data_IF_892213948140
#
_entry.id   IF_892213948140
#
_cell.length_a   1.000
_cell.length_b   1.000
_cell.length_c   1.000
_cell.angle_alpha   90.00
_cell.angle_beta   90.00
_cell.angle_gamma   90.00
#
_symmetry.space_group_name_H-M   'P 1'
#
loop_
_entity.id
_entity.type
_entity.pdbx_description
1 polymer ?
#
# COMPACT_ATOMS: atom_id res chain seq x y z
N UNK A 1 44.11 34.65 51.78
CA UNK A 1 43.54 35.80 51.18
C UNK A 1 44.10 35.40 49.84
N UNK A 2 42.35 35.76 48.73
CA UNK A 2 42.56 35.47 47.24
C UNK A 2 43.94 36.21 46.80
N UNK A 3 44.80 35.72 45.61
CA UNK A 3 45.67 36.13 45.27
C UNK A 3 45.02 37.16 43.84
N UNK A 4 44.81 38.49 43.58
CA UNK A 4 44.91 39.15 42.94
C UNK A 4 44.94 38.86 41.36
N UNK A 5 44.36 38.02 40.72
CA UNK A 5 44.63 38.14 39.23
C UNK A 5 44.85 36.55 38.71
N UNK A 6 44.84 35.61 39.73
CA UNK A 6 45.10 34.46 39.95
C UNK A 6 43.57 33.72 39.63
N UNK A 7 43.66 32.37 39.19
CA UNK A 7 41.92 31.70 38.96
C UNK A 7 42.42 31.16 39.88
N UNK A 8 41.31 30.55 40.70
CA UNK A 8 40.54 29.75 42.05
C UNK A 8 41.70 28.39 42.03
N UNK A 9 42.50 28.42 42.90
CA UNK A 9 43.53 26.99 42.74
C UNK A 9 42.61 25.64 43.15
N UNK A 10 42.66 24.98 41.97
CA UNK A 10 41.61 23.14 42.06
C UNK A 10 42.55 22.05 42.71
N UNK A 11 42.15 21.74 43.51
CA UNK A 11 43.17 20.46 43.75
C UNK A 11 42.95 19.49 43.18
N UNK A 12 42.97 19.52 41.93
CA UNK A 12 42.36 17.83 41.11
C UNK A 12 44.15 17.94 40.67
N UNK A 13 44.87 16.72 40.65
CA UNK A 13 45.54 15.94 40.06
C UNK A 13 46.06 16.30 38.47
N UNK A 14 46.04 17.30 37.25
CA UNK A 14 46.41 17.61 36.00
C UNK A 14 47.22 16.68 35.73
N UNK A 15 46.57 16.14 34.50
CA UNK A 15 48.04 15.73 33.31
C UNK A 15 48.96 16.59 33.39
N UNK A 16 50.19 15.80 32.62
CA UNK A 16 51.50 15.96 32.32
C UNK A 16 51.46 17.68 31.48
N UNK A 17 52.51 18.81 31.76
CA UNK A 17 52.73 19.91 30.53
C UNK A 17 52.20 20.20 29.28
N UNK A 18 52.75 18.71 28.82
CA UNK A 18 52.55 18.67 27.28
C UNK A 18 50.87 18.16 27.09
N UNK A 19 49.94 17.74 27.74
CA UNK A 19 48.78 17.42 27.99
C UNK A 19 47.73 18.68 26.72
N UNK A 20 47.42 18.45 25.54
CA UNK A 20 46.47 19.14 25.11
C UNK A 20 45.01 18.50 25.64
N UNK A 21 44.50 19.56 26.22
CA UNK A 21 42.90 19.49 26.81
C UNK A 21 42.02 19.78 25.59
N UNK A 22 40.75 19.19 25.24
CA UNK A 22 40.26 18.78 24.01
C UNK A 22 40.31 17.31 23.33
N UNK A 23 38.83 17.64 22.78
CA UNK A 23 38.61 16.59 21.86
C UNK A 23 39.94 16.66 20.31
N UNK A 24 40.86 15.97 20.69
CA UNK A 24 41.29 15.74 19.23
C UNK A 24 40.49 14.91 18.20
N UNK A 25 40.00 15.43 17.04
CA UNK A 25 39.95 14.93 16.23
C UNK A 25 40.82 14.43 14.86
N UNK A 26 41.09 13.36 14.65
CA UNK A 26 42.46 13.04 13.53
C UNK A 26 41.91 12.89 12.26
N UNK A 27 42.29 14.20 11.51
CA UNK A 27 41.80 13.81 10.62
C UNK A 27 42.39 12.96 9.00
N UNK A 28 42.30 12.25 8.83
CA UNK A 28 42.65 10.77 7.82
C UNK A 28 42.31 10.76 6.60
N UNK A 29 41.59 12.22 5.81
CA UNK A 29 41.02 12.40 5.01
C UNK A 29 41.83 12.76 3.70
N UNK A 30 42.83 12.29 3.64
CA UNK A 30 44.01 12.12 2.46
C UNK A 30 44.33 13.72 1.98
N UNK A 31 43.26 14.46 2.11
CA UNK A 31 43.36 15.43 1.69
C UNK A 31 42.38 15.68 0.18
N UNK A 32 43.15 17.09 -0.25
CA UNK A 32 42.31 17.20 -1.72
C UNK A 32 42.70 15.95 -2.72
N UNK A 33 44.08 15.45 -2.91
CA UNK A 33 44.17 14.54 -4.30
C UNK A 33 43.63 13.01 -3.94
N UNK A 34 43.36 12.76 -2.76
CA UNK A 34 42.35 11.49 -2.00
C UNK A 34 40.70 11.70 -2.16
N UNK A 35 40.00 13.64 -1.98
CA UNK A 35 38.73 13.48 -2.52
C UNK A 35 38.52 13.73 -3.91
N UNK A 36 39.50 14.23 -5.07
CA UNK A 36 39.35 13.85 -6.34
C UNK A 36 39.38 12.57 -7.05
N UNK A 37 40.47 11.68 -6.28
CA UNK A 37 41.13 10.61 -7.09
C UNK A 37 40.44 9.29 -6.60
N UNK A 38 39.53 9.37 -5.47
CA UNK A 38 39.11 7.76 -5.16
C UNK A 38 38.05 8.35 -4.99
N UNK A 39 36.65 7.94 -6.03
CA UNK A 39 35.21 7.77 -5.81
C UNK A 39 35.17 7.16 -4.71
N UNK A 40 35.15 7.26 -3.31
CA UNK A 40 34.68 6.57 -2.00
C UNK A 40 33.43 6.06 -2.17
N UNK A 41 33.03 4.78 -2.84
CA UNK A 41 31.70 4.66 -2.62
C UNK A 41 31.51 3.68 -1.32
N UNK A 42 30.68 4.50 -0.50
CA UNK A 42 30.28 3.96 1.04
C UNK A 42 30.34 2.40 0.75
N UNK A 43 31.13 1.87 1.41
CA UNK A 43 31.13 0.16 1.76
C UNK A 43 29.87 0.35 2.86
N UNK A 44 29.00 -0.38 2.26
CA UNK A 44 27.64 -0.52 3.62
C UNK A 44 28.24 -1.06 4.53
N UNK A 45 28.07 -0.75 5.92
CA UNK A 45 28.71 -1.05 7.28
C UNK A 45 27.84 -2.49 7.13
N UNK A 46 28.71 -3.27 7.08
CA UNK A 46 27.89 -4.72 7.58
C UNK A 46 27.51 -4.30 9.20
N UNK A 47 26.37 -4.51 9.10
CA UNK A 47 25.76 -4.53 10.30
C UNK A 47 26.33 -5.89 11.40
N UNK A 48 26.95 -5.50 12.65
CA UNK A 48 27.48 -6.45 13.16
C UNK A 48 26.01 -7.38 13.65
N UNK A 49 26.80 -8.73 14.54
CA UNK A 49 25.66 -10.01 14.11
C UNK A 49 24.58 -9.64 14.82
N UNK A 50 25.08 -8.46 16.30
CA UNK A 50 24.21 -7.77 17.16
C UNK A 50 23.14 -6.62 16.91
N UNK A 51 23.46 -6.80 15.82
CA UNK A 51 22.62 -5.09 15.52
C UNK A 51 21.45 -5.75 14.56
N UNK A 52 21.75 -7.23 13.88
CA UNK A 52 20.63 -8.09 13.47
C UNK A 52 19.57 -8.11 14.06
N UNK A 53 18.29 -8.15 13.66
CA UNK A 53 16.94 -8.74 14.01
C UNK A 53 16.95 -9.89 14.32
N UNK A 54 16.14 -10.74 15.42
CA UNK A 54 15.84 -11.81 15.56
C UNK A 54 15.20 -12.64 15.04
N UNK A 55 15.84 -14.33 14.47
CA UNK A 55 14.36 -14.53 14.05
C UNK A 55 13.36 -15.89 14.88
N UNK A 56 12.57 -14.86 14.88
CA UNK A 56 12.06 -15.66 15.80
C UNK A 56 11.03 -16.96 15.01
N UNK A 57 11.09 -17.12 14.07
CA UNK A 57 10.32 -18.11 13.75
C UNK A 57 10.96 -19.57 13.68
N UNK A 58 12.48 -19.27 13.12
CA UNK A 58 13.61 -19.83 13.38
C UNK A 58 13.45 -20.78 14.67
N UNK A 59 13.56 -19.51 15.39
CA UNK A 59 13.84 -20.42 16.96
C UNK A 59 12.59 -20.49 17.64
N UNK A 60 11.37 -19.88 17.41
CA UNK A 60 10.07 -21.07 17.96
C UNK A 60 9.82 -22.18 17.54
N UNK A 61 10.01 -22.89 16.22
CA UNK A 61 9.95 -23.89 15.99
C UNK A 61 11.14 -24.64 16.31
N UNK A 62 12.37 -24.16 16.36
CA UNK A 62 13.22 -24.87 17.68
C UNK A 62 13.19 -24.99 18.94
N UNK A 63 12.69 -24.39 19.60
CA UNK A 63 11.69 -23.93 20.92
C UNK A 63 10.90 -25.29 21.15
N UNK A 64 9.75 -25.05 20.21
CA UNK A 64 8.62 -26.23 19.54
C UNK A 64 8.92 -28.22 19.53
N UNK A 65 10.40 -28.11 19.00
CA UNK A 65 10.75 -29.38 18.99
C UNK A 65 11.62 -29.58 20.07
N UNK A 66 12.04 -28.53 20.99
CA UNK A 66 12.90 -28.80 22.03
C UNK A 66 11.78 -28.91 23.25
N UNK A 67 10.65 -28.80 23.10
CA UNK A 67 9.68 -29.63 23.93
C UNK A 67 9.51 -28.09 24.88
N UNK A 68 9.72 -26.81 24.36
CA UNK A 68 9.50 -25.41 25.66
C UNK A 68 7.58 -25.95 25.26
N UNK A 69 7.29 -25.50 26.39
CA UNK A 69 5.66 -25.61 26.73
C UNK A 69 5.15 -24.13 27.33
N UNK A 70 5.81 -23.78 28.36
CA UNK A 70 6.07 -22.26 28.93
C UNK A 70 6.78 -21.40 28.70
N UNK A 71 6.10 -19.86 28.74
CA UNK A 71 6.73 -18.84 28.65
C UNK A 71 8.15 -18.72 28.93
N UNK A 72 8.59 -19.20 30.04
CA UNK A 72 9.56 -19.25 30.92
C UNK A 72 10.48 -19.99 30.05
N UNK A 73 10.19 -21.00 29.57
CA UNK A 73 10.79 -22.18 29.14
C UNK A 73 11.64 -21.27 27.42
N UNK A 74 10.72 -21.18 26.48
CA UNK A 74 10.75 -20.27 26.01
C UNK A 74 11.60 -18.76 25.98
N UNK A 75 11.60 -17.96 26.94
CA UNK A 75 12.05 -17.14 27.40
C UNK A 75 14.02 -17.82 27.62
N UNK A 76 14.02 -18.94 28.33
CA UNK A 76 15.24 -19.81 28.49
C UNK A 76 16.20 -19.88 27.04
N UNK A 77 15.13 -20.48 26.70
CA UNK A 77 15.25 -21.29 25.24
C UNK A 77 16.30 -20.14 23.87
N UNK A 78 15.33 -18.84 24.27
CA UNK A 78 15.85 -17.62 23.80
C UNK A 78 17.33 -17.32 24.07
N UNK A 79 17.75 -16.85 25.06
CA UNK A 79 19.03 -16.26 26.03
C UNK A 79 19.90 -17.65 25.68
N UNK A 80 19.67 -18.40 25.51
CA UNK A 80 20.36 -19.92 25.47
C UNK A 80 20.99 -20.08 23.47
N UNK A 81 20.24 -19.61 23.28
CA UNK A 81 20.19 -19.67 21.37
C UNK A 81 19.56 -18.53 20.48
N UNK A 82 20.41 -17.62 20.60
CA UNK A 82 20.06 -16.34 19.91
C UNK A 82 20.35 -16.33 18.48
N UNK A 83 19.45 -16.62 17.68
CA UNK A 83 19.67 -16.62 15.80
C UNK A 83 19.36 -15.55 15.44
N UNK A 84 20.04 -15.13 14.54
CA UNK A 84 19.38 -13.82 14.13
C UNK A 84 19.13 -14.07 12.46
N UNK A 85 18.51 -13.26 11.80
CA UNK A 85 18.21 -13.05 10.73
C UNK A 85 19.57 -13.07 9.43
N UNK A 86 19.51 -13.46 8.66
CA UNK A 86 20.82 -13.20 7.70
C UNK A 86 20.50 -12.23 6.85
N UNK A 87 21.52 -11.29 6.57
CA UNK A 87 21.94 -10.14 6.26
C UNK A 87 21.18 -9.89 4.71
N UNK A 88 21.10 -11.31 4.08
CA UNK A 88 20.43 -11.62 3.46
C UNK A 88 19.14 -11.57 2.89
N UNK A 89 18.48 -11.57 4.34
CA UNK A 89 16.86 -11.89 4.38
C UNK A 89 16.44 -10.72 4.84
N UNK A 90 16.92 -10.03 5.65
CA UNK A 90 16.61 -8.52 5.99
C UNK A 90 16.36 -7.49 5.15
N UNK A 91 17.49 -7.49 3.91
CA UNK A 91 17.33 -6.78 2.82
C UNK A 91 16.36 -7.58 2.14
N UNK A 92 15.01 -6.82 2.28
CA UNK A 92 13.82 -6.89 1.26
C UNK A 92 14.00 -5.63 0.42
N UNK A 93 15.20 -5.49 0.49
CA UNK A 93 15.76 -4.40 -0.38
C UNK A 93 17.24 -5.11 -1.35
N UNK A 94 16.31 -6.26 -1.70
CA UNK A 94 17.01 -6.81 -3.09
C UNK A 94 17.06 -5.84 -4.17
N UNK A 95 18.53 -5.25 -4.23
CA UNK A 95 19.18 -3.81 -4.36
C UNK A 95 19.43 -4.03 -6.30
N UNK A 96 18.53 -4.49 -7.15
CA UNK A 96 18.57 -4.97 -8.03
C UNK A 96 17.00 -4.73 -8.49
N UNK A 97 16.98 -3.92 -9.45
CA UNK A 97 16.03 -3.52 -10.65
C UNK A 97 15.49 -5.16 -10.82
N UNK A 98 14.25 -4.97 -10.99
CA UNK A 98 13.64 -6.59 -11.63
C UNK A 98 14.26 -6.74 -13.26
N UNK A 99 14.20 -7.56 -13.33
CA UNK A 99 15.29 -7.89 -14.54
C UNK A 99 13.95 -7.66 -15.87
N UNK A 100 14.46 -6.25 -16.60
CA UNK A 100 13.54 -6.26 -17.58
C UNK A 100 13.48 -6.63 -18.96
N UNK A 101 12.94 -7.23 -19.86
CA UNK A 101 13.09 -7.57 -21.52
C UNK A 101 13.89 -6.31 -21.81
N UNK A 102 15.00 -6.66 -22.92
CA UNK A 102 15.72 -5.09 -23.33
C UNK A 102 14.79 -4.37 -24.19
N UNK A 103 13.63 -4.97 -24.51
CA UNK A 103 12.43 -4.13 -25.29
C UNK A 103 11.32 -2.98 -24.09
N UNK A 104 11.93 -3.32 -22.93
CA UNK A 104 11.25 -2.92 -22.32
C UNK A 104 10.91 -1.24 -22.24
N UNK A 105 10.20 -0.12 -22.36
CA UNK A 105 10.01 0.97 -22.51
C UNK A 105 9.46 1.28 -20.77
N UNK A 106 10.29 2.55 -20.32
CA UNK A 106 9.50 3.19 -19.30
C UNK A 106 8.59 4.06 -19.45
N UNK A 107 7.63 4.35 -18.92
CA UNK A 107 7.12 5.74 -19.26
C UNK A 107 5.40 5.24 -20.44
N UNK A 108 4.44 6.44 -20.56
CA UNK A 108 3.31 6.21 -20.83
C UNK A 108 3.63 7.32 -22.12
N UNK A 109 3.28 6.34 -23.35
CA UNK A 109 3.65 6.61 -25.14
C UNK A 109 2.09 8.30 -24.76
N UNK A 110 2.93 9.03 -25.32
CA UNK A 110 2.36 10.36 -25.85
C UNK A 110 0.99 10.41 -26.10
N UNK A 111 -0.02 10.83 -25.81
CA UNK A 111 -1.50 10.45 -26.59
C UNK A 111 -1.29 10.83 -28.14
N UNK A 112 -1.63 9.92 -28.89
CA UNK A 112 -1.92 10.84 -30.45
C UNK A 112 -2.71 11.83 -30.53
N UNK A 113 -2.02 12.66 -31.37
CA UNK A 113 -2.55 13.89 -31.56
C UNK A 113 -3.84 13.72 -32.39
N UNK A 114 -4.81 14.66 -31.95
CA UNK A 114 -6.09 14.79 -32.50
C UNK A 114 -6.11 14.94 -34.09
N UNK A 115 -6.36 14.15 -35.03
CA UNK A 115 -6.13 14.02 -36.43
C UNK A 115 -6.70 15.29 -37.26
N UNK A 116 -6.10 16.19 -37.69
CA UNK A 116 -6.53 17.40 -38.39
C UNK A 116 -7.52 17.38 -39.01
N UNK A 117 -7.76 16.44 -39.76
CA UNK A 117 -8.59 16.02 -40.63
C UNK A 117 -9.93 15.92 -40.21
N UNK A 118 -9.85 15.43 -38.99
CA UNK A 118 -11.98 15.61 -38.04
C UNK A 118 -12.18 16.61 -37.45
N UNK A 119 -11.25 17.40 -37.38
CA UNK A 119 -11.38 18.98 -37.18
C UNK A 119 -11.62 19.76 -38.35
N UNK A 120 -10.87 19.92 -39.49
CA UNK A 120 -11.53 20.42 -40.29
C UNK A 120 -12.95 19.76 -41.48
N UNK A 121 -12.81 18.56 -40.87
CA UNK A 121 -14.26 18.07 -41.20
C UNK A 121 -15.56 18.07 -39.88
N UNK A 122 -15.08 18.69 -39.20
CA UNK A 122 -16.44 18.91 -38.23
C UNK A 122 -16.85 18.22 -37.60
N UNK A 123 -16.32 16.87 -37.72
CA UNK A 123 -16.55 15.57 -37.11
C UNK A 123 -17.06 15.51 -35.69
N UNK A 124 -16.29 15.99 -34.64
CA UNK A 124 -16.26 16.38 -33.27
C UNK A 124 -18.06 17.45 -33.07
N UNK A 125 -17.67 18.64 -33.87
CA UNK A 125 -19.37 18.93 -33.66
C UNK A 125 -20.81 18.19 -34.35
N UNK A 126 -20.20 17.35 -35.31
CA UNK A 126 -21.29 16.59 -35.91
C UNK A 126 -21.64 15.70 -34.80
N UNK A 127 -20.82 14.73 -33.78
CA UNK A 127 -21.34 13.64 -33.15
C UNK A 127 -21.29 14.75 -31.56
N UNK A 128 -20.95 15.60 -31.28
CA UNK A 128 -21.84 16.53 -29.98
C UNK A 128 -23.08 16.97 -30.56
N UNK A 129 -23.53 17.27 -31.39
CA UNK A 129 -24.77 17.61 -32.01
C UNK A 129 -25.80 16.32 -31.85
N UNK A 130 -25.23 14.85 -32.26
CA UNK A 130 -25.86 13.62 -32.54
C UNK A 130 -26.48 13.32 -31.43
N UNK A 131 -25.04 13.62 -30.16
CA UNK A 131 -25.65 13.43 -28.53
C UNK A 131 -26.72 14.24 -28.25
N UNK A 132 -26.06 15.46 -28.25
CA UNK A 132 -27.71 16.72 -28.10
C UNK A 132 -28.48 15.69 -28.27
N UNK A 133 -28.75 15.63 -29.68
CA UNK A 133 -30.29 15.27 -30.10
C UNK A 133 -30.61 13.64 -29.71
N UNK A 134 -29.79 12.74 -29.66
CA UNK A 134 -30.07 11.68 -28.40
C UNK A 134 -30.44 11.78 -27.18
N UNK A 135 -29.71 12.88 -26.54
CA UNK A 135 -30.48 13.59 -25.08
C UNK A 135 -31.43 13.96 -25.21
N UNK A 136 -32.32 14.70 -25.93
CA UNK A 136 -33.09 15.22 -25.83
C UNK A 136 -34.50 14.36 -26.34
N UNK A 137 -34.03 13.30 -27.22
CA UNK A 137 -35.26 11.99 -27.75
C UNK A 137 -35.19 11.22 -26.38
N UNK A 138 -33.99 10.99 -25.88
CA UNK A 138 -34.47 9.91 -24.44
C UNK A 138 -34.93 10.91 -23.52
N UNK A 139 -34.77 11.98 -23.14
CA UNK A 139 -35.83 13.03 -22.19
C UNK A 139 -37.12 13.38 -22.47
N UNK A 140 -37.43 13.54 -23.85
CA UNK A 140 -38.73 13.59 -24.25
C UNK A 140 -39.56 11.75 -24.18
N UNK A 141 -38.81 10.77 -24.40
CA UNK A 141 -39.70 9.36 -23.90
C UNK A 141 -39.72 9.73 -22.70
N UNK A 142 -38.89 9.73 -22.13
CA UNK A 142 -38.92 10.12 -20.14
C UNK A 142 -39.88 11.11 -20.03
N UNK A 143 -40.12 12.03 -20.41
CA UNK A 143 -41.66 12.88 -20.08
C UNK A 143 -42.75 12.08 -20.67
N UNK A 144 -42.83 11.62 -21.81
CA UNK A 144 -43.99 11.37 -22.32
C UNK A 144 -44.59 10.14 -21.15
N UNK A 145 -43.24 9.13 -20.74
CA UNK A 145 -43.78 7.95 -19.64
C UNK A 145 -44.15 8.21 -18.47
N UNK A 146 -44.20 9.45 -17.86
CA UNK A 146 -44.71 9.92 -17.12
C UNK A 146 -46.03 10.27 -16.99
N UNK A 147 -46.18 11.29 -18.11
CA UNK A 147 -47.48 11.49 -18.58
C UNK A 147 -48.53 10.74 -19.23
N UNK A 148 -48.20 9.18 -19.26
CA UNK A 148 -49.52 8.32 -19.18
C UNK A 148 -49.79 8.38 -17.71
N UNK A 149 -51.18 8.26 -17.68
CA UNK A 149 -52.19 8.12 -16.75
C UNK A 149 -52.15 6.75 -16.05
N UNK A 150 -51.20 6.93 -15.27
CA UNK A 150 -51.25 5.38 -14.13
C UNK A 150 -52.80 4.92 -14.05
N UNK A 151 -53.24 3.83 -15.24
CA UNK A 151 -53.79 3.17 -14.34
C UNK A 151 -54.71 2.81 -13.01
N UNK A 152 -55.75 3.20 -12.38
CA UNK A 152 -55.90 3.04 -10.98
C UNK A 152 -56.46 1.81 -10.34
N UNK A 153 -56.43 0.87 -9.60
CA UNK A 153 -56.84 -0.58 -9.75
C UNK A 153 -57.95 -0.42 -9.93
N UNK A 154 -59.07 0.08 -9.79
CA UNK A 154 -60.30 -0.36 -10.26
C UNK A 154 -60.67 -0.19 -11.57
N UNK A 155 -59.65 0.21 -12.17
CA UNK A 155 -59.75 0.29 -14.35
C UNK A 155 -59.24 -0.86 -14.85
N UNK A 156 -58.49 -1.40 -14.22
CA UNK A 156 -57.96 -2.91 -14.40
C UNK A 156 -58.45 -4.05 -14.56
N UNK A 157 -59.09 -3.94 -12.90
CA UNK A 157 -60.15 -4.83 -12.51
C UNK A 157 -61.56 -4.79 -13.73
N UNK A 158 -61.94 -3.39 -13.88
CA UNK A 158 -63.00 -3.56 -15.14
C UNK A 158 -62.18 -4.30 -16.42
N UNK A 159 -61.35 -4.24 -16.61
CA UNK A 159 -61.13 -4.50 -17.88
C UNK A 159 -60.63 -6.37 -18.24
N UNK A 160 -59.93 -6.00 -17.10
CA UNK A 160 -59.76 -7.49 -16.56
C UNK A 160 -60.27 -7.65 -15.09
N UNK A 161 -61.83 -8.48 -15.45
CA UNK A 161 -62.28 -8.99 -13.91
C UNK A 161 -61.31 -10.06 -13.94
N UNK A 162 -60.94 -10.42 -12.62
CA UNK A 162 -60.68 -11.17 -11.89
C UNK A 162 -61.51 -12.67 -12.11
N UNK A 163 -61.02 -13.89 -12.68
CA UNK A 163 -61.76 -15.13 -13.60
C UNK A 163 -62.65 -15.83 -11.95
N UNK A 164 -63.61 -15.69 -11.91
CA UNK A 164 -64.59 -16.47 -11.04
C UNK A 164 -64.15 -17.53 -10.47
N UNK A 165 -63.74 -17.16 -9.09
CA UNK A 165 -63.03 -18.49 -8.63
C UNK A 165 -64.02 -19.36 -8.52
N UNK A 166 -63.37 -20.63 -8.65
CA UNK A 166 -64.03 -22.05 -8.93
C UNK A 166 -64.57 -22.20 -7.19
N UNK A 167 -65.74 -22.04 -7.03
CA UNK A 167 -66.03 -22.05 -5.85
C UNK A 167 -66.65 -23.54 -5.35
N UNK A 168 -65.26 -24.04 -4.68
CA UNK A 168 -65.88 -25.71 -4.13
C UNK A 168 -66.45 -25.42 -3.72
N UNK A 169 -67.85 -25.53 -3.53
CA UNK A 169 -68.63 -26.51 -2.95
C UNK A 169 -68.38 -27.77 -2.12
N UNK A 170 -68.05 -27.54 -1.39
CA UNK A 170 -68.04 -28.97 -0.17
C UNK A 170 -69.03 -29.90 -0.95
N UNK A 171 -69.04 -30.88 -1.55
CA UNK A 171 -69.65 -32.34 -1.62
C UNK A 171 -69.43 -33.47 -1.06
N UNK A 172 -70.39 -34.39 -0.42
CA UNK A 172 -70.43 -35.58 -0.05
C UNK A 172 -70.27 -36.84 -1.04
N UNK A 173 -68.61 -37.30 -0.77
CA UNK A 173 -67.89 -38.36 -1.43
C UNK A 173 -69.01 -39.69 -2.32
N UNK A 174 -69.94 -39.67 -1.07
CA UNK A 174 -71.16 -40.75 -1.97
C UNK A 174 -72.16 -40.26 -2.62
N UNK A 175 -72.75 -39.35 -2.79
CA UNK A 175 -73.13 -38.87 -4.16
C UNK A 175 -72.14 -38.83 -5.56
N UNK A 176 -71.77 -38.85 -5.50
CA UNK A 176 -70.61 -38.71 -6.94
C UNK A 176 -71.34 -40.13 -7.62
N UNK A 177 -71.83 -40.16 -8.90
CA UNK A 177 -71.97 -41.33 -9.82
C UNK A 177 -71.06 -41.76 -10.20
N UNK A 178 -71.03 -43.60 -10.10
CA UNK A 178 -70.01 -44.60 -10.58
C UNK A 178 -70.14 -43.96 -12.39
#
# INVERSE_FOLDING_TARGET
QPEVGKPQRNCYTLPALDFAYGLYIQRTDGGVPEAIGSWDTVKPRRASARDMPRDFLTMNRGALRAGCTTARDFNLYYKAKDLRCKEEEYNHLQRSPPKLPAAFTFGIPPRPSTPIFDLLQHKYKELWMEQQRALTVAQRVAKKKKDKVRETRTTLLRREPEPAKEESFWHLPRLEKV
#
